data_IF_198794283466
#
_entry.id   IF_198794283466
#
_cell.length_a   1.000
_cell.length_b   1.000
_cell.length_c   1.000
_cell.angle_alpha   90.00
_cell.angle_beta   90.00
_cell.angle_gamma   90.00
#
_symmetry.space_group_name_H-M   'P 1'
#
loop_
_entity.id
_entity.type
_entity.pdbx_description
1 polymer ?
#
# COMPACT_ATOMS: atom_id res chain seq x y z
N UNK A 1 17.34 -6.99 -10.51
CA UNK A 1 17.97 -5.49 -11.74
C UNK A 1 18.05 -4.22 -10.91
N UNK A 2 19.37 -3.93 -10.27
CA UNK A 2 19.66 -2.41 -9.26
C UNK A 2 18.94 -1.51 -10.17
N UNK A 3 18.70 -0.65 -9.51
CA UNK A 3 18.65 0.98 -9.95
C UNK A 3 19.67 1.36 -10.93
N UNK A 4 21.01 1.20 -11.06
CA UNK A 4 22.20 1.39 -11.40
C UNK A 4 21.84 0.59 -12.88
N UNK A 5 21.97 -0.39 -12.87
CA UNK A 5 21.49 -1.26 -14.01
C UNK A 5 20.49 -1.23 -14.95
N UNK A 6 19.51 -0.71 -14.54
CA UNK A 6 18.02 -0.18 -15.32
C UNK A 6 18.72 1.02 -16.27
N UNK A 7 19.81 1.55 -15.67
CA UNK A 7 20.06 3.07 -16.35
C UNK A 7 20.73 2.36 -17.44
N UNK A 8 21.83 1.60 -17.00
CA UNK A 8 22.73 1.41 -17.95
C UNK A 8 22.12 0.52 -19.14
N UNK A 9 20.91 -0.90 -18.90
CA UNK A 9 20.46 -1.21 -20.02
C UNK A 9 19.50 -0.21 -20.78
N UNK A 10 18.85 0.53 -20.43
CA UNK A 10 18.11 1.92 -21.31
C UNK A 10 19.28 2.47 -22.05
N UNK A 11 20.41 2.30 -21.85
CA UNK A 11 21.11 3.14 -22.77
C UNK A 11 21.84 2.18 -23.32
N UNK A 12 21.97 0.82 -23.52
CA UNK A 12 22.10 -0.30 -24.38
C UNK A 12 21.52 -0.40 -25.37
N UNK A 13 19.76 -0.55 -24.75
CA UNK A 13 18.97 -0.18 -25.42
C UNK A 13 18.66 0.45 -26.43
N UNK A 14 18.68 1.97 -26.05
CA UNK A 14 18.08 2.53 -26.79
C UNK A 14 19.21 4.06 -27.35
N UNK A 15 20.23 3.76 -26.58
CA UNK A 15 21.82 4.38 -26.68
C UNK A 15 22.69 5.11 -27.84
N UNK A 16 21.99 5.34 -28.86
CA UNK A 16 22.16 6.24 -30.16
C UNK A 16 21.77 7.04 -30.59
N UNK A 17 21.64 8.41 -29.25
CA UNK A 17 20.87 9.52 -29.72
C UNK A 17 21.92 10.67 -28.98
N UNK A 18 21.57 12.34 -29.49
CA UNK A 18 21.97 13.39 -28.65
C UNK A 18 22.01 13.37 -27.12
N UNK A 19 21.50 13.23 -25.99
CA UNK A 19 21.08 12.85 -25.11
C UNK A 19 21.20 11.79 -24.73
N UNK A 20 22.02 11.29 -23.15
CA UNK A 20 22.52 9.96 -22.75
C UNK A 20 21.13 9.93 -22.09
N UNK A 21 20.49 8.58 -22.31
CA UNK A 21 19.21 7.99 -21.71
C UNK A 21 19.27 7.69 -20.01
N UNK A 22 20.44 7.56 -19.76
CA UNK A 22 21.35 7.32 -18.26
C UNK A 22 20.40 9.11 -17.77
N UNK A 23 20.61 10.09 -18.21
CA UNK A 23 20.34 11.49 -18.03
C UNK A 23 18.81 11.58 -17.38
N UNK A 24 18.39 11.21 -18.55
CA UNK A 24 16.70 11.17 -18.58
C UNK A 24 16.44 10.24 -17.21
N UNK A 25 16.79 9.36 -17.18
CA UNK A 25 16.50 8.10 -16.04
C UNK A 25 16.80 8.80 -14.69
N UNK A 26 17.94 9.47 -14.46
CA UNK A 26 18.19 10.05 -13.60
C UNK A 26 17.45 11.20 -13.34
N UNK A 27 17.13 11.95 -13.80
CA UNK A 27 15.73 13.12 -13.96
C UNK A 27 14.50 12.52 -13.77
N UNK A 28 14.01 11.55 -13.90
CA UNK A 28 12.94 10.29 -13.87
C UNK A 28 12.96 10.07 -12.43
N UNK A 29 14.62 9.93 -11.88
CA UNK A 29 14.30 9.53 -10.59
C UNK A 29 14.36 10.60 -9.62
N UNK A 30 14.50 11.73 -9.86
CA UNK A 30 14.76 13.07 -9.05
C UNK A 30 13.06 12.95 -9.31
N UNK A 31 12.29 13.19 -10.14
CA UNK A 31 11.05 13.97 -10.21
C UNK A 31 10.47 12.92 -9.56
N UNK A 32 10.22 11.35 -9.66
CA UNK A 32 9.45 10.32 -8.47
C UNK A 32 9.99 10.91 -7.04
N UNK A 33 11.28 10.88 -6.82
CA UNK A 33 11.31 11.51 -5.64
C UNK A 33 10.90 12.75 -4.88
N UNK A 34 10.19 13.69 -6.12
CA UNK A 34 9.77 14.70 -5.95
C UNK A 34 8.38 14.66 -5.10
N UNK A 35 7.56 13.33 -6.51
CA UNK A 35 6.30 13.55 -6.17
C UNK A 35 5.97 12.60 -4.75
N UNK A 36 6.65 11.52 -4.61
CA UNK A 36 6.48 10.89 -3.49
C UNK A 36 6.20 11.73 -2.36
N UNK A 37 7.58 12.80 -2.08
CA UNK A 37 7.36 13.37 -0.86
C UNK A 37 6.21 14.73 -0.83
N UNK A 38 5.97 15.39 -1.79
CA UNK A 38 4.71 15.90 -2.66
C UNK A 38 3.12 15.69 -1.35
N UNK A 39 3.11 13.85 -1.72
CA UNK A 39 1.85 13.38 -1.74
C UNK A 39 2.00 12.98 0.13
N UNK A 40 3.24 12.07 0.40
CA UNK A 40 3.65 11.73 2.02
C UNK A 40 3.45 13.20 2.75
N UNK A 41 4.17 14.43 2.76
CA UNK A 41 3.09 15.34 3.66
C UNK A 41 1.92 15.78 3.61
N UNK A 42 1.29 15.78 2.56
CA UNK A 42 -0.49 15.92 2.47
C UNK A 42 -0.84 14.37 3.04
N UNK A 43 -0.72 13.65 2.85
CA UNK A 43 -1.58 12.40 3.42
C UNK A 43 -1.28 12.45 4.98
N UNK A 44 0.36 12.51 5.65
CA UNK A 44 0.47 12.95 6.96
C UNK A 44 0.21 14.50 7.43
N UNK A 45 -0.86 15.19 6.64
CA UNK A 45 -1.33 15.68 7.61
C UNK A 45 -3.06 15.46 7.47
N UNK A 46 -3.42 14.96 7.34
CA UNK A 46 -4.78 14.11 7.24
C UNK A 46 -5.28 12.95 8.16
N UNK A 47 -3.97 12.66 8.40
CA UNK A 47 -3.70 11.22 9.60
C UNK A 47 -3.25 12.46 10.60
N UNK A 48 -2.54 13.25 10.70
CA UNK A 48 -2.39 14.00 12.14
C UNK A 48 -2.83 15.00 12.39
N UNK A 49 -3.62 15.16 11.52
CA UNK A 49 -4.78 16.40 12.24
C UNK A 49 -6.37 15.53 12.43
N UNK A 50 -6.63 14.46 11.66
CA UNK A 50 -7.76 13.30 12.38
C UNK A 50 -7.33 12.25 12.89
N UNK A 51 -6.04 11.68 13.47
CA UNK A 51 -5.78 11.04 14.44
C UNK A 51 -5.45 11.27 15.77
N UNK A 52 -4.65 12.17 15.76
CA UNK A 52 -3.76 13.25 16.67
C UNK A 52 -3.99 14.55 17.09
N UNK A 53 -4.72 15.07 16.32
CA UNK A 53 -5.00 16.57 16.70
C UNK A 53 -3.83 17.11 17.08
N UNK A 54 -2.77 16.80 16.17
CA UNK A 54 -1.51 17.70 16.70
C UNK A 54 -1.43 18.91 15.05
N UNK A 55 -1.84 19.73 15.64
CA UNK A 55 -1.32 20.93 14.42
C UNK A 55 0.26 21.48 14.50
N UNK A 56 1.05 21.08 13.97
CA UNK A 56 2.40 21.15 13.69
C UNK A 56 2.59 21.67 12.37
N UNK A 57 3.73 22.85 12.28
CA UNK A 57 3.76 23.73 11.00
C UNK A 57 4.63 22.51 10.00
N UNK A 58 3.84 22.83 8.80
CA UNK A 58 4.03 22.33 7.60
C UNK A 58 5.81 22.25 7.12
N UNK A 59 6.37 22.95 7.53
CA UNK A 59 7.74 23.14 7.31
C UNK A 59 8.66 21.77 8.22
N UNK A 60 8.02 21.82 10.28
CA UNK A 60 8.80 20.92 10.90
C UNK A 60 8.40 19.86 10.39
N UNK A 61 7.18 19.47 10.21
CA UNK A 61 6.58 18.06 9.95
C UNK A 61 7.39 17.36 8.54
N UNK A 62 7.33 18.13 7.48
CA UNK A 62 8.47 17.63 6.28
C UNK A 62 9.88 17.41 6.91
N UNK A 63 10.40 17.82 7.81
CA UNK A 63 11.53 17.91 8.21
C UNK A 63 11.57 16.63 8.71
N UNK A 64 11.01 16.44 9.60
CA UNK A 64 10.97 15.03 10.51
C UNK A 64 10.26 14.28 9.90
N UNK A 65 9.63 13.93 9.03
CA UNK A 65 9.30 12.54 8.10
C UNK A 65 10.47 12.80 6.71
N UNK A 66 11.06 14.04 6.76
CA UNK A 66 12.34 13.26 5.51
C UNK A 66 13.61 12.68 6.82
N UNK A 67 14.01 13.25 7.84
CA UNK A 67 14.19 12.55 8.79
C UNK A 67 14.61 11.66 8.86
N UNK A 68 13.48 10.89 9.41
CA UNK A 68 13.02 9.54 9.72
C UNK A 68 13.21 8.44 8.20
N UNK A 69 13.23 9.16 7.43
CA UNK A 69 13.04 8.52 6.12
C UNK A 69 14.86 8.18 5.78
N UNK A 70 15.41 8.97 5.89
CA UNK A 70 16.56 9.71 5.07
C UNK A 70 17.59 8.58 6.35
N UNK A 71 17.39 9.28 7.46
CA UNK A 71 18.32 8.76 8.56
C UNK A 71 18.50 6.85 8.74
N UNK A 72 17.43 6.18 8.27
CA UNK A 72 17.95 4.84 8.28
C UNK A 72 17.86 4.18 7.24
N UNK A 73 17.86 4.93 6.10
CA UNK A 73 18.56 5.35 4.49
C UNK A 73 20.04 5.07 4.45
N UNK A 74 20.25 6.07 5.12
CA UNK A 74 21.50 6.47 5.47
C UNK A 74 22.62 5.17 6.28
N UNK A 75 22.28 4.98 7.45
CA UNK A 75 22.53 3.95 7.78
C UNK A 75 23.21 2.99 7.29
N UNK A 76 22.40 2.39 6.70
CA UNK A 76 22.15 1.19 5.39
C UNK A 76 23.14 1.53 4.25
N UNK A 77 23.41 2.77 3.72
CA UNK A 77 24.12 2.71 3.07
C UNK A 77 25.46 2.47 3.63
N UNK A 78 25.68 3.18 4.83
CA UNK A 78 27.13 3.41 4.75
C UNK A 78 28.04 2.34 5.15
N UNK A 79 26.47 0.99 6.12
CA UNK A 79 27.30 0.26 6.68
C UNK A 79 26.95 -0.99 5.93
N UNK A 80 26.44 -0.81 4.41
CA UNK A 80 25.99 -2.36 3.93
C UNK A 80 26.80 -1.72 2.24
N UNK A 81 28.07 -0.92 2.34
CA UNK A 81 28.99 -0.16 1.00
C UNK A 81 29.71 -1.66 0.42
N UNK A 82 28.98 -2.51 -0.36
CA UNK A 82 29.66 -3.16 -1.57
C UNK A 82 28.44 -4.24 -1.78
N UNK A 83 27.81 -5.25 -0.77
CA UNK A 83 27.09 -6.34 -1.46
C UNK A 83 25.70 -5.91 -1.71
N UNK A 84 25.61 -6.29 -3.19
CA UNK A 84 24.28 -6.34 -3.95
C UNK A 84 23.17 -7.30 -3.41
N UNK A 85 23.93 -8.55 -2.84
CA UNK A 85 23.04 -9.38 -1.67
C UNK A 85 22.24 -8.30 -0.20
N UNK A 86 22.67 -7.44 0.22
CA UNK A 86 22.25 -7.06 1.29
C UNK A 86 21.09 -5.80 1.01
N UNK A 87 21.41 -4.92 -0.31
CA UNK A 87 20.76 -4.35 -0.87
C UNK A 87 18.80 -4.87 -1.04
N UNK A 88 19.16 -6.33 -2.21
CA UNK A 88 18.28 -7.38 -2.02
C UNK A 88 17.48 -7.65 -1.39
N UNK A 89 18.33 -8.02 0.38
CA UNK A 89 17.39 -8.40 1.59
C UNK A 89 16.52 -7.11 2.00
N UNK A 90 16.79 -6.07 1.83
CA UNK A 90 16.36 -4.62 2.08
C UNK A 90 15.07 -4.59 1.44
N UNK A 91 15.29 -4.95 -0.06
CA UNK A 91 14.31 -4.47 -0.62
C UNK A 91 13.10 -5.66 -0.62
N UNK A 92 13.66 -6.95 0.02
CA UNK A 92 12.48 -7.81 0.31
C UNK A 92 12.13 -7.37 1.80
N UNK A 93 12.85 -7.33 2.53
CA UNK A 93 11.98 -6.48 4.05
C UNK A 93 11.01 -5.55 3.72
N UNK A 94 11.31 -4.24 2.77
CA UNK A 94 10.84 -3.65 1.94
C UNK A 94 9.02 -3.88 1.73
N UNK A 95 9.26 -4.69 0.15
CA UNK A 95 8.49 -5.50 0.14
C UNK A 95 7.34 -6.43 1.09
N UNK A 96 7.80 -6.69 2.01
CA UNK A 96 7.04 -7.38 3.31
C UNK A 96 6.28 -6.54 3.84
N UNK A 97 6.81 -5.74 4.61
CA UNK A 97 6.51 -4.57 5.34
C UNK A 97 5.58 -3.70 4.39
N UNK A 98 5.44 -3.51 2.86
CA UNK A 98 4.35 -2.43 2.25
C UNK A 98 3.37 -4.20 2.38
N UNK A 99 3.44 -5.17 2.00
CA UNK A 99 2.28 -6.19 1.50
C UNK A 99 1.75 -6.05 2.96
N UNK A 100 2.06 -6.06 3.76
CA UNK A 100 1.71 -6.14 5.46
C UNK A 100 0.34 -5.18 5.94
N UNK A 101 0.99 -4.22 5.05
CA UNK A 101 0.28 -2.44 5.36
C UNK A 101 -1.18 -2.48 4.34
N UNK A 102 -0.84 -2.81 3.46
CA UNK A 102 -1.97 -2.79 1.92
C UNK A 102 -3.24 -3.10 2.72
N UNK A 103 -3.29 -4.32 3.14
CA UNK A 103 -5.00 -4.94 3.78
C UNK A 103 -5.03 -3.92 4.80
N UNK A 104 -4.68 -3.73 6.13
CA UNK A 104 -4.68 -2.58 7.06
C UNK A 104 -5.39 -1.27 6.73
N UNK A 105 -4.88 -0.76 5.50
CA UNK A 105 -5.48 0.43 4.87
C UNK A 105 -6.77 0.68 4.00
N UNK A 106 -6.65 -0.66 3.45
CA UNK A 106 -7.94 -0.80 2.06
C UNK A 106 -8.91 -1.35 2.99
N UNK A 107 -9.26 -2.52 4.02
CA UNK A 107 -10.45 -2.72 4.38
C UNK A 107 -10.92 -1.69 5.29
N UNK A 108 -10.29 -0.94 6.09
CA UNK A 108 -10.84 0.57 6.93
C UNK A 108 -12.28 1.06 5.60
N UNK A 109 -10.61 1.30 4.62
CA UNK A 109 -11.08 2.23 3.47
C UNK A 109 -12.35 1.75 2.66
N UNK A 110 -12.92 0.95 2.56
CA UNK A 110 -13.36 0.21 1.58
C UNK A 110 -15.08 0.34 2.55
N UNK A 111 -14.85 0.08 3.72
CA UNK A 111 -16.15 -0.16 5.04
C UNK A 111 -16.58 1.50 5.04
N UNK A 112 -16.06 2.21 5.49
CA UNK A 112 -16.22 4.04 5.30
C UNK A 112 -16.85 4.28 3.95
N UNK A 113 -16.23 3.83 2.98
CA UNK A 113 -16.81 4.12 1.56
C UNK A 113 -18.09 3.44 0.99
N UNK A 114 -17.95 2.27 1.77
CA UNK A 114 -19.57 1.53 1.62
C UNK A 114 -20.74 1.91 2.24
N UNK A 115 -20.52 2.82 3.55
CA UNK A 115 -21.32 3.33 4.33
C UNK A 115 -22.03 4.53 4.34
N UNK A 116 -23.53 4.51 3.85
CA UNK A 116 -24.53 5.48 3.68
C UNK A 116 -24.90 6.62 4.47
N UNK A 117 -24.04 6.27 6.00
CA UNK A 117 -24.03 7.35 6.89
C UNK A 117 -22.81 8.37 6.65
N UNK A 118 -22.26 8.03 6.43
CA UNK A 118 -20.64 8.80 6.05
C UNK A 118 -20.72 9.11 4.72
N UNK A 119 -21.28 8.18 3.60
CA UNK A 119 -20.93 9.12 2.15
C UNK A 119 -22.49 9.71 1.46
N UNK A 120 -23.04 9.63 2.35
CA UNK A 120 -24.95 9.98 1.87
C UNK A 120 -25.21 9.79 0.33
N UNK A 121 -25.81 10.83 -0.32
CA UNK A 121 -25.84 10.69 -1.53
C UNK A 121 -24.47 10.50 -2.71
N UNK A 122 -23.28 10.06 -2.39
CA UNK A 122 -22.13 10.11 -3.12
C UNK A 122 -22.16 7.90 -3.05
N UNK A 123 -22.92 7.30 -2.42
CA UNK A 123 -22.65 5.80 -2.48
C UNK A 123 -22.44 5.19 -3.28
N UNK A 124 -21.07 4.56 -2.99
CA UNK A 124 -20.59 3.62 -3.87
C UNK A 124 -21.83 2.39 -4.53
N UNK A 125 -22.78 2.43 -5.48
CA UNK A 125 -23.16 1.70 -6.23
C UNK A 125 -22.87 0.02 -5.81
N UNK A 126 -23.27 -0.90 -5.91
CA UNK A 126 -23.46 -2.23 -4.96
C UNK A 126 -22.66 -2.97 -6.36
N UNK A 127 -22.37 -2.56 -7.43
CA UNK A 127 -22.33 -3.45 -8.32
C UNK A 127 -20.37 -2.87 -8.14
N UNK A 128 -20.30 -1.75 -8.24
CA UNK A 128 -18.82 -1.40 -8.13
C UNK A 128 -18.22 -1.32 -6.82
N UNK A 129 -18.90 -1.54 -5.66
CA UNK A 129 -18.30 -2.37 -4.48
C UNK A 129 -18.22 -3.81 -4.45
N UNK A 130 -18.83 -4.35 -5.37
CA UNK A 130 -18.25 -5.74 -5.54
C UNK A 130 -17.08 -5.59 -6.30
N UNK A 131 -16.78 -5.06 -7.08
CA UNK A 131 -15.51 -5.26 -8.06
C UNK A 131 -14.20 -4.22 -7.33
N UNK A 132 -14.26 -3.33 -6.30
CA UNK A 132 -14.16 -2.86 -5.28
C UNK A 132 -13.32 -3.87 -4.41
N UNK A 133 -14.41 -4.82 -3.63
CA UNK A 133 -14.11 -5.41 -2.96
C UNK A 133 -13.60 -7.15 -3.49
N UNK A 134 -13.43 -7.42 -5.27
CA UNK A 134 -12.68 -8.37 -5.39
C UNK A 134 -11.27 -8.22 -5.62
N UNK A 135 -11.51 -6.70 -5.96
CA UNK A 135 -10.00 -6.27 -6.71
C UNK A 135 -9.01 -6.24 -5.12
N UNK A 136 -9.51 -5.76 -3.90
CA UNK A 136 -8.53 -5.95 -2.87
C UNK A 136 -8.33 -7.67 -2.60
N UNK A 137 -9.63 -8.21 -2.89
CA UNK A 137 -9.70 -9.91 -1.69
C UNK A 137 -8.19 -9.82 -2.93
N UNK A 138 -7.74 -9.74 -4.72
CA UNK A 138 -6.95 -10.50 -4.90
C UNK A 138 -5.83 -9.68 -4.86
N UNK A 139 -5.55 -8.39 -4.75
CA UNK A 139 -4.30 -7.75 -4.05
C UNK A 139 -3.71 -8.51 -2.97
N UNK A 140 -4.52 -8.77 -1.46
CA UNK A 140 -4.20 -9.41 -0.39
C UNK A 140 -3.86 -10.51 -0.96
N UNK A 141 -4.25 -11.47 -1.67
CA UNK A 141 -4.08 -12.71 -1.75
C UNK A 141 -2.64 -12.75 -2.48
N UNK A 142 -2.17 -12.14 -3.35
CA UNK A 142 -0.74 -11.56 -3.75
C UNK A 142 0.21 -11.27 -3.03
N UNK A 143 -0.04 -10.18 -2.03
CA UNK A 143 0.70 -9.84 -1.16
C UNK A 143 0.79 -10.54 -0.16
N UNK A 144 -0.18 -11.70 0.62
CA UNK A 144 0.09 -12.66 1.30
C UNK A 144 1.25 -13.66 1.00
N UNK A 145 0.77 -14.17 -0.76
CA UNK A 145 1.64 -15.24 -1.41
C UNK A 145 3.34 -14.59 -1.04
N UNK A 146 3.74 -12.90 -1.63
CA UNK A 146 4.81 -13.15 -1.24
C UNK A 146 5.39 -12.99 -0.04
N UNK A 147 4.75 -12.69 0.86
CA UNK A 147 4.80 -12.66 2.48
C UNK A 147 5.07 -13.70 2.85
N UNK A 148 4.41 -15.17 2.47
CA UNK A 148 4.79 -16.74 2.74
C UNK A 148 5.96 -17.31 2.12
N UNK A 149 6.32 -16.70 0.52
CA UNK A 149 7.51 -16.82 0.12
C UNK A 149 8.88 -16.70 1.31
N UNK A 150 8.62 -15.18 1.46
CA UNK A 150 9.75 -14.62 2.35
C UNK A 150 9.76 -14.88 3.52
N UNK A 151 8.57 -15.38 4.43
CA UNK A 151 8.96 -16.61 5.41
C UNK A 151 9.34 -17.88 5.45
N UNK A 152 9.29 -18.45 4.65
CA UNK A 152 9.51 -20.01 4.24
C UNK A 152 11.22 -19.30 3.87
N UNK A 153 11.74 -18.57 3.31
CA UNK A 153 12.98 -18.57 2.43
C UNK A 153 13.97 -18.43 3.99
N UNK A 154 13.55 -17.50 5.01
CA UNK A 154 13.72 -17.16 6.43
C UNK A 154 14.01 -18.57 7.49
N UNK A 155 13.45 -19.11 7.13
CA UNK A 155 13.11 -20.70 8.01
C UNK A 155 14.72 -21.16 7.84
N UNK A 156 15.40 -21.01 8.50
CA UNK A 156 16.55 -22.08 8.96
C UNK A 156 17.02 -23.06 10.05
N UNK A 157 15.95 -23.00 10.82
CA UNK A 157 15.71 -23.78 11.76
C UNK A 157 14.15 -24.45 12.48
N UNK A 158 14.28 -25.52 12.83
CA UNK A 158 12.72 -26.11 13.08
C UNK A 158 12.22 -25.02 14.27
N UNK A 159 12.68 -24.68 15.68
CA UNK A 159 11.76 -23.50 16.14
C UNK A 159 11.47 -22.26 16.04
N UNK A 160 12.33 -21.54 15.29
CA UNK A 160 12.03 -20.64 14.19
C UNK A 160 11.14 -20.36 12.90
N UNK A 161 11.01 -22.00 12.29
CA UNK A 161 9.99 -22.05 11.60
C UNK A 161 8.63 -22.38 12.01
N UNK A 162 8.42 -22.72 13.01
CA UNK A 162 7.33 -23.24 14.62
C UNK A 162 6.76 -21.69 14.57
N UNK A 163 7.77 -20.99 15.13
CA UNK A 163 7.57 -20.04 15.84
C UNK A 163 6.77 -18.94 14.65
N UNK A 164 7.66 -18.77 13.15
CA UNK A 164 7.11 -18.35 11.95
C UNK A 164 6.00 -18.53 11.03
N UNK A 165 5.54 -20.09 11.29
CA UNK A 165 3.94 -20.40 10.97
C UNK A 165 3.15 -20.33 11.67
N UNK A 166 3.11 -20.60 12.91
CA UNK A 166 2.35 -19.51 13.96
C UNK A 166 1.89 -17.99 13.95
N UNK A 167 3.05 -17.03 13.27
CA UNK A 167 2.74 -15.96 12.93
C UNK A 167 1.90 -15.88 11.90
N UNK A 168 2.35 -16.56 10.53
CA UNK A 168 2.06 -16.41 9.37
C UNK A 168 0.74 -16.85 9.65
N UNK A 169 -0.01 -18.47 10.22
CA UNK A 169 -0.99 -18.43 10.05
C UNK A 169 -1.86 -17.32 10.75
N UNK A 170 -1.62 -16.97 11.93
CA UNK A 170 -2.25 -15.60 13.24
C UNK A 170 -2.69 -14.81 12.13
N UNK A 171 -1.58 -14.40 11.09
CA UNK A 171 -2.01 -13.11 9.95
C UNK A 171 -2.75 -13.57 8.72
N UNK A 172 -2.84 -14.74 8.40
CA UNK A 172 -3.71 -14.96 7.64
C UNK A 172 -4.68 -15.30 8.36
N UNK A 173 -5.06 -15.94 9.38
CA UNK A 173 -6.39 -16.10 10.27
C UNK A 173 -7.21 -14.38 10.78
N UNK A 174 -6.32 -13.27 10.50
CA UNK A 174 -6.76 -12.24 10.79
C UNK A 174 -7.03 -11.76 9.72
N UNK A 175 -6.43 -11.68 8.73
CA UNK A 175 -6.84 -11.29 6.99
C UNK A 175 -8.07 -11.66 6.38
N UNK A 176 -8.35 -13.24 6.95
CA UNK A 176 -9.53 -14.22 6.95
C UNK A 176 -10.56 -13.40 7.96
N UNK A 177 -10.23 -13.38 8.85
CA UNK A 177 -11.45 -12.62 9.68
C UNK A 177 -11.44 -11.11 9.18
N UNK A 178 -10.62 -10.36 8.98
CA UNK A 178 -10.95 -8.94 8.07
C UNK A 178 -11.88 -9.03 7.00
N UNK A 179 -11.60 -9.84 6.26
CA UNK A 179 -11.98 -10.10 5.00
C UNK A 179 -13.74 -10.85 5.67
N UNK A 180 -13.92 -11.56 6.58
CA UNK A 180 -15.17 -12.32 6.43
C UNK A 180 -15.98 -11.17 7.53
N UNK A 181 -15.12 -10.26 8.16
CA UNK A 181 -16.15 -9.25 9.04
C UNK A 181 -16.80 -8.09 7.96
N UNK A 182 -15.79 -7.39 6.68
CA UNK A 182 -16.50 -7.28 5.83
C UNK A 182 -17.52 -7.53 5.17
N UNK A 183 -17.26 -8.71 5.00
CA UNK A 183 -18.38 -9.82 4.30
C UNK A 183 -19.02 -10.26 5.27
N UNK A 184 -19.39 -9.92 6.41
CA UNK A 184 -20.38 -10.04 6.94
C UNK A 184 -21.13 -8.83 7.58
N UNK A 185 -20.84 -7.27 7.47
CA UNK A 185 -21.11 -6.50 7.09
C UNK A 185 -22.15 -6.08 5.74
N UNK A 186 -21.41 -7.04 4.63
CA UNK A 186 -21.93 -7.23 3.52
C UNK A 186 -23.20 -8.10 3.81
N UNK A 187 -23.86 -8.91 4.57
CA UNK A 187 -24.73 -9.56 5.09
C UNK A 187 -25.64 -8.57 5.52
N UNK A 188 -25.44 -7.71 6.49
CA UNK A 188 -26.55 -7.10 7.09
C UNK A 188 -27.16 -6.12 6.15
N UNK A 189 -26.56 -5.56 5.08
CA UNK A 189 -26.74 -4.98 4.47
C UNK A 189 -27.87 -5.14 3.19
N UNK A 190 -27.17 -5.95 2.73
CA UNK A 190 -28.24 -6.61 1.65
C UNK A 190 -29.36 -7.29 2.22
N UNK A 191 -29.54 -7.27 3.62
CA UNK A 191 -30.87 -7.95 3.43
C UNK A 191 -32.03 -6.99 4.07
N UNK A 192 -31.78 -5.68 4.57
CA UNK A 192 -32.18 -4.40 4.73
C UNK A 192 -32.67 -3.84 3.94
N UNK A 193 -32.81 -3.90 2.33
CA UNK A 193 -33.03 -2.66 1.50
C UNK A 193 -33.02 -3.58 0.07
N UNK A 194 -34.14 -4.65 0.01
CA UNK A 194 -34.58 -4.85 -1.09
C UNK A 194 -36.01 -3.52 -1.85
N UNK A 195 -36.32 -2.20 -0.89
CA UNK A 195 -37.38 -1.72 -1.11
C UNK A 195 -37.14 -0.61 -1.28
N UNK A 196 -36.13 0.16 -1.91
CA UNK A 196 -35.89 1.67 -1.82
C UNK A 196 -35.71 2.20 -3.70
N UNK A 197 -35.50 0.77 -3.98
CA UNK A 197 -35.12 1.15 -5.30
C UNK A 197 -36.55 0.70 -6.22
N UNK A 198 -37.30 1.29 -6.11
CA UNK A 198 -38.54 1.54 -6.82
C UNK A 198 -39.02 3.25 -6.28
N UNK A 199 -38.82 4.14 -5.84
CA UNK A 199 -39.00 5.41 -5.64
C UNK A 199 -38.57 6.42 -6.04
N UNK A 200 -37.58 6.69 -6.50
CA UNK A 200 -36.63 7.37 -6.97
C UNK A 200 -36.85 7.89 -8.56
N UNK A 201 -37.13 6.93 -9.30
CA UNK A 201 -37.03 7.47 -10.62
C UNK A 201 -38.17 8.00 -10.81
N UNK A 202 -39.15 8.53 -10.47
CA UNK A 202 -40.41 9.29 -10.10
C UNK A 202 -40.32 10.73 -10.88
N UNK A 203 -38.98 11.45 -10.00
CA UNK A 203 -39.17 13.27 -10.15
C UNK A 203 -37.51 13.43 -11.00
N UNK A 204 -37.52 12.78 -12.46
CA UNK A 204 -37.28 13.88 -13.36
C UNK A 204 -37.58 13.90 -14.67
N UNK A 205 -38.75 14.41 -15.05
CA UNK A 205 -39.62 14.57 -15.82
C UNK A 205 -40.52 16.21 -15.46
N UNK A 206 -39.45 17.00 -16.03
CA UNK A 206 -40.60 18.16 -17.29
C UNK A 206 -39.60 19.03 -17.24
#
# INVERSE_FOLDING_TARGET
MGLVNAGEYFQERYGGGLFPILYIWGIGLLAAGQSSTLTGTYAGQFIMGGFLDLRLKKQLRSLITRSCAIVPTMIVAIVFNRSEASLDVLNEWLNVLQGLQIPFALIPLLTLVSDEELMGVSKVGPVMERVVWTLTAMVVVINGYVLLEFFVSMVSGVLFGLVVCTGAAAYAAFILYLISYGSAVRGFHSTRFPMLRSKGFAYAGN
#
